data_IF_151543862487
#
_entry.id   IF_151543862487
#
_cell.length_a   1.000
_cell.length_b   1.000
_cell.length_c   1.000
_cell.angle_alpha   90.00
_cell.angle_beta   90.00
_cell.angle_gamma   90.00
#
_symmetry.space_group_name_H-M   'P 1'
#
loop_
_entity.id
_entity.type
_entity.pdbx_description
1 polymer ?
#
# COMPACT_ATOMS: atom_id res chain seq x y z
N UNK A 1 0.68 -19.83 15.26
CA UNK A 1 0.28 -19.19 14.06
C UNK A 1 0.73 -18.53 13.20
N UNK A 2 1.38 -18.77 12.12
CA UNK A 2 1.83 -17.80 10.87
C UNK A 2 0.94 -16.98 10.23
N UNK A 3 0.99 -15.90 10.47
CA UNK A 3 -0.12 -14.39 9.68
C UNK A 3 0.11 -15.01 8.27
N UNK A 4 -0.92 -15.73 8.05
CA UNK A 4 -0.94 -15.61 6.12
C UNK A 4 -1.29 -14.24 5.79
N UNK A 5 -0.57 -13.26 5.47
CA UNK A 5 -0.63 -11.65 4.50
C UNK A 5 -1.17 -12.59 3.20
N UNK A 6 -2.08 -12.10 2.77
CA UNK A 6 -2.55 -11.88 1.54
C UNK A 6 -1.05 -11.34 0.43
N UNK A 7 -0.76 -12.19 -0.66
CA UNK A 7 -0.05 -11.68 -1.17
C UNK A 7 -0.56 -10.16 -2.36
N UNK A 8 -1.76 -10.21 -2.82
CA UNK A 8 -2.76 -9.61 -3.69
C UNK A 8 -3.39 -8.50 -2.71
N UNK A 9 -3.32 -7.38 -2.81
CA UNK A 9 -3.88 -6.29 -2.69
C UNK A 9 -5.33 -6.16 -2.82
N UNK A 10 -6.13 -6.20 -1.61
CA UNK A 10 -7.98 -5.57 -2.17
C UNK A 10 -8.24 -4.62 -1.20
N UNK A 11 -9.57 -4.35 -1.38
CA UNK A 11 -10.50 -3.14 -0.59
C UNK A 11 -10.58 -3.64 0.58
N UNK A 12 -10.55 -2.29 1.77
CA UNK A 12 -10.69 -2.67 2.78
C UNK A 12 -9.71 -3.22 3.85
N UNK A 13 -8.46 -3.70 2.88
CA UNK A 13 -6.77 -3.48 3.63
C UNK A 13 -6.10 -3.08 4.09
N UNK A 14 -6.09 -3.32 5.89
CA UNK A 14 -5.38 -2.30 6.23
C UNK A 14 -3.69 -2.38 5.71
N UNK A 15 -2.96 -1.40 5.27
CA UNK A 15 -1.81 -1.15 4.75
C UNK A 15 -0.76 -0.13 5.72
N UNK A 16 0.31 0.07 5.55
CA UNK A 16 1.32 1.52 5.52
C UNK A 16 1.68 2.47 4.57
N UNK A 17 1.65 3.95 5.02
CA UNK A 17 1.93 4.05 3.85
C UNK A 17 2.93 5.29 4.60
N UNK A 18 4.12 5.28 3.46
CA UNK A 18 5.60 6.08 3.82
C UNK A 18 5.54 7.25 3.11
N UNK A 19 5.04 8.54 3.64
CA UNK A 19 5.21 9.97 2.87
C UNK A 19 6.08 10.22 2.74
N UNK A 20 7.42 10.10 3.41
CA UNK A 20 8.52 10.36 3.25
C UNK A 20 9.91 9.25 4.02
N UNK A 21 10.70 9.32 3.51
CA UNK A 21 11.82 8.00 4.45
C UNK A 21 12.02 8.71 5.65
N UNK A 22 12.20 9.56 5.98
CA UNK A 22 12.13 10.16 7.31
C UNK A 22 10.96 10.02 8.38
N UNK A 23 9.90 10.57 7.82
CA UNK A 23 8.87 10.43 8.41
C UNK A 23 7.72 9.02 8.84
N UNK A 24 7.27 9.15 10.23
CA UNK A 24 6.83 8.05 10.57
C UNK A 24 5.84 7.32 9.68
N UNK A 25 5.87 6.17 9.48
CA UNK A 25 4.53 5.73 8.44
C UNK A 25 3.49 5.52 9.40
N UNK A 26 2.54 5.86 8.22
CA UNK A 26 0.79 5.80 8.63
C UNK A 26 0.21 4.54 8.24
N UNK A 27 -0.45 4.27 9.25
CA UNK A 27 -1.47 2.81 8.76
C UNK A 27 -2.65 3.73 8.46
N UNK A 28 -3.25 2.63 7.37
CA UNK A 28 -4.55 3.54 6.52
C UNK A 28 -5.10 1.97 5.73
N UNK A 29 -6.39 2.47 5.16
CA UNK A 29 -7.62 1.63 5.09
C UNK A 29 -7.19 1.24 3.54
N UNK A 30 -7.46 0.62 2.36
CA UNK A 30 -6.92 0.54 1.28
C UNK A 30 -8.98 0.72 0.85
N UNK A 31 -9.12 1.91 -0.04
CA UNK A 31 -10.60 2.40 -0.41
C UNK A 31 -10.98 2.37 -1.68
N UNK A 32 -10.00 2.86 -2.72
CA UNK A 32 -10.32 2.27 -4.18
C UNK A 32 -8.91 2.29 -4.61
N UNK A 33 -8.79 0.81 -5.30
CA UNK A 33 -7.57 0.51 -6.29
C UNK A 33 -7.95 0.82 -7.69
N UNK A 34 -7.06 1.68 -8.16
CA UNK A 34 -6.97 2.19 -9.97
C UNK A 34 -6.00 1.29 -10.78
N UNK A 35 -6.26 0.66 -11.41
CA UNK A 35 -5.67 -0.01 -12.58
C UNK A 35 -5.16 0.72 -13.30
N UNK A 36 -6.15 1.88 -14.01
CA UNK A 36 -5.76 2.23 -15.44
C UNK A 36 -4.78 3.75 -14.83
N UNK A 37 -4.69 3.95 -13.80
CA UNK A 37 -3.51 4.77 -13.51
C UNK A 37 -2.82 4.22 -12.70
N UNK A 38 -2.61 3.27 -12.19
CA UNK A 38 -1.79 2.50 -11.23
C UNK A 38 -1.28 3.22 -10.00
N UNK A 39 -2.79 3.96 -9.28
CA UNK A 39 -2.63 4.62 -8.08
C UNK A 39 -3.72 3.76 -7.29
N UNK A 40 -3.57 4.42 -5.86
CA UNK A 40 -4.20 3.80 -4.68
C UNK A 40 -4.94 4.55 -3.63
N UNK A 41 -6.22 4.54 -3.47
CA UNK A 41 -6.58 5.61 -2.62
C UNK A 41 -6.82 4.89 -1.44
N UNK A 42 -6.34 5.55 -0.17
CA UNK A 42 -6.53 4.98 1.26
C UNK A 42 -6.75 5.94 1.65
N UNK A 43 -7.47 5.51 3.10
CA UNK A 43 -8.05 6.34 4.15
C UNK A 43 -6.70 6.37 6.08
N UNK A 44 -6.36 7.23 5.64
CA UNK A 44 -5.55 7.11 6.75
C UNK A 44 -6.25 6.79 8.07
N UNK A 45 -5.61 5.97 8.92
CA UNK A 45 -6.23 5.76 10.31
C UNK A 45 -5.96 7.10 11.34
N UNK A 46 -7.45 7.64 11.49
CA UNK A 46 -7.14 8.59 12.68
C UNK A 46 -7.43 10.06 11.71
N UNK A 47 -7.46 9.91 10.87
CA UNK A 47 -7.51 10.75 9.69
C UNK A 47 -8.91 10.63 8.85
N UNK A 48 -9.77 12.49 8.85
CA UNK A 48 -10.93 12.61 8.11
C UNK A 48 -10.89 13.06 6.84
N UNK A 49 -10.10 12.47 6.11
CA UNK A 49 -8.96 13.01 4.52
C UNK A 49 -8.73 11.07 3.71
N UNK A 50 -9.13 11.84 2.12
CA UNK A 50 -8.50 10.52 1.78
C UNK A 50 -7.16 11.24 0.77
N UNK A 51 -6.73 9.49 0.88
CA UNK A 51 -5.38 10.34 0.37
C UNK A 51 -5.07 9.29 -0.91
N UNK A 52 -4.16 9.52 -2.19
CA UNK A 52 -3.86 9.01 -3.11
C UNK A 52 -2.31 8.76 -2.90
N UNK A 53 -1.83 7.35 -2.89
CA UNK A 53 -0.89 7.15 -2.89
C UNK A 53 -0.34 6.54 -4.25
N UNK A 54 1.35 6.77 -4.26
CA UNK A 54 1.82 5.94 -5.39
C UNK A 54 2.17 4.53 -4.71
N UNK A 55 1.93 3.58 -5.29
CA UNK A 55 2.13 2.15 -5.06
C UNK A 55 3.54 1.78 -4.31
N UNK A 56 4.42 2.35 -4.41
CA UNK A 56 6.04 2.33 -3.85
C UNK A 56 5.56 2.78 -2.34
N UNK A 57 5.28 3.62 -2.35
CA UNK A 57 4.84 4.37 -1.05
C UNK A 57 4.16 3.41 -0.05
N UNK A 58 3.62 2.56 -0.36
CA UNK A 58 2.96 1.64 0.21
C UNK A 58 3.13 0.13 0.32
N UNK A 59 3.15 -0.02 1.83
CA UNK A 59 3.71 -1.78 2.55
C UNK A 59 2.74 -2.31 3.05
N UNK A 60 2.38 -3.62 2.72
CA UNK A 60 1.13 -4.63 3.75
C UNK A 60 1.78 -4.54 5.39
N UNK A 61 1.08 -4.75 6.20
CA UNK A 61 1.52 -5.08 7.40
C UNK A 61 2.54 -5.84 8.09
N UNK A 62 3.29 -7.25 6.38
CA UNK A 62 4.57 -7.79 6.73
C UNK A 62 5.72 -6.74 6.59
N UNK A 63 5.99 -5.63 6.50
CA UNK A 63 6.76 -4.82 5.75
C UNK A 63 7.07 -5.03 4.31
N UNK A 64 6.28 -5.53 3.05
CA UNK A 64 6.25 -5.81 2.44
C UNK A 64 5.98 -4.64 1.19
N UNK A 65 6.56 -4.60 -0.18
CA UNK A 65 6.25 -2.72 -0.58
C UNK A 65 5.37 -3.41 -2.05
N UNK A 66 4.68 -2.79 -1.80
CA UNK A 66 3.39 -2.47 -3.46
C UNK A 66 3.69 -2.12 -4.02
N UNK A 67 3.69 -3.17 -5.18
CA UNK A 67 3.91 -3.01 -6.50
C UNK A 67 2.67 -2.95 -7.62
N UNK A 68 3.50 -2.31 -8.84
CA UNK A 68 2.33 -2.26 -10.00
C UNK A 68 2.88 -2.43 -11.26
N UNK A 69 2.37 -4.15 -11.63
CA UNK A 69 3.59 -4.32 -13.16
C UNK A 69 2.17 -5.06 -14.07
N UNK A 70 2.48 -4.62 -15.11
CA UNK A 70 1.28 -5.12 -15.93
C UNK A 70 -0.44 -5.65 -15.77
N UNK A 71 -0.25 -3.88 -15.37
CA UNK A 71 -1.86 -3.73 -14.51
C UNK A 71 -2.36 -4.67 -13.47
N UNK A 72 -1.07 -5.67 -12.25
CA UNK A 72 -1.68 -5.97 -11.49
C UNK A 72 -0.79 -5.92 -10.25
N UNK A 73 -1.05 -5.34 -9.08
CA UNK A 73 -0.66 -5.21 -7.82
C UNK A 73 -0.79 -6.16 -7.21
N UNK A 74 0.80 -5.85 -6.89
CA UNK A 74 1.51 -7.58 -5.69
C UNK A 74 2.16 -6.80 -4.49
N UNK A 75 2.19 -7.51 -3.89
CA UNK A 75 3.79 -7.46 -2.82
C UNK A 75 4.58 -8.10 -2.77
N UNK A 76 6.06 -7.50 -2.79
CA UNK A 76 7.28 -7.93 -2.59
C UNK A 76 8.11 -7.28 -1.36
N UNK A 77 9.12 -7.96 -1.44
CA UNK A 77 10.32 -7.54 -0.55
C UNK A 77 11.15 -6.80 -0.56
N UNK A 78 11.17 -6.68 -1.88
CA UNK A 78 12.19 -5.60 -2.76
C UNK A 78 11.65 -4.35 -2.53
N UNK A 79 12.41 -3.19 -1.94
CA UNK A 79 12.71 -2.01 -2.33
C UNK A 79 13.37 -1.92 -3.46
N UNK A 80 13.01 -1.79 -4.37
CA UNK A 80 14.05 -1.42 -6.11
C UNK A 80 14.28 -0.14 -6.42
N UNK A 81 15.21 -0.07 -6.02
CA UNK A 81 16.22 1.09 -5.90
C UNK A 81 16.63 0.94 -7.94
N UNK A 82 15.96 1.53 -8.85
CA UNK A 82 16.01 1.42 -9.89
C UNK A 82 15.38 3.26 -10.46
#
# INVERSE_FOLDING_TARGET
MSRQYAAELFLGQKVVVHITPTAHPIEALVTKIDNQTGTIHVNPIGYKVRWQANPRAISNMAGQFLRFEKDHFFFSDTRSLH
#
